data_IF_329329158354
#
_entry.id   IF_329329158354
#
_cell.length_a   1.000
_cell.length_b   1.000
_cell.length_c   1.000
_cell.angle_alpha   90.00
_cell.angle_beta   90.00
_cell.angle_gamma   90.00
#
_symmetry.space_group_name_H-M   'P 1'
#
loop_
_entity.id
_entity.type
_entity.pdbx_description
1 polymer ?
#
# COMPACT_ATOMS: atom_id res chain seq x y z
N UNK A 1 14.63 -2.51 16.03
CA UNK A 1 15.64 -4.10 15.88
C UNK A 1 15.45 -4.85 14.93
N UNK A 2 14.09 -5.43 14.50
CA UNK A 2 13.83 -6.57 13.75
C UNK A 2 14.40 -6.39 12.23
N UNK A 3 14.10 -5.10 11.75
CA UNK A 3 14.30 -4.34 10.42
C UNK A 3 15.80 -4.90 10.00
N UNK A 4 16.97 -4.36 11.06
CA UNK A 4 18.09 -4.37 10.80
C UNK A 4 18.44 -6.05 11.10
N UNK A 5 18.15 -7.18 11.81
CA UNK A 5 17.96 -8.68 11.30
C UNK A 5 17.75 -9.22 10.40
N UNK A 6 16.67 -8.69 9.76
CA UNK A 6 15.90 -8.67 8.49
C UNK A 6 17.13 -8.55 7.15
N UNK A 7 17.48 -7.08 7.69
CA UNK A 7 18.60 -6.78 6.51
C UNK A 7 19.83 -7.92 6.46
N UNK A 8 20.34 -7.84 7.78
CA UNK A 8 21.77 -8.81 7.93
C UNK A 8 21.11 -10.53 7.72
N UNK A 9 20.28 -10.92 7.17
CA UNK A 9 19.71 -12.12 6.73
C UNK A 9 19.64 -13.24 8.34
N UNK A 10 19.30 -12.60 9.73
CA UNK A 10 19.11 -13.00 10.79
C UNK A 10 17.53 -13.70 10.87
N UNK A 11 16.74 -13.93 10.30
CA UNK A 11 15.71 -14.24 10.05
C UNK A 11 14.58 -14.75 11.08
N UNK A 12 15.27 -15.77 11.61
CA UNK A 12 15.34 -15.99 13.06
C UNK A 12 15.16 -14.99 14.46
N UNK A 13 16.18 -14.74 14.40
CA UNK A 13 16.15 -13.39 15.35
C UNK A 13 15.45 -12.65 15.43
N UNK A 14 15.52 -12.06 14.39
CA UNK A 14 13.93 -11.03 13.83
C UNK A 14 12.92 -11.26 13.99
N UNK A 15 12.71 -13.14 13.62
CA UNK A 15 10.95 -12.92 13.71
C UNK A 15 11.10 -13.27 15.65
N UNK A 16 11.60 -13.74 15.63
CA UNK A 16 11.60 -13.51 18.14
C UNK A 16 11.67 -12.16 18.26
N UNK A 17 12.45 -11.00 17.82
CA UNK A 17 11.76 -9.73 17.97
C UNK A 17 10.73 -9.62 17.79
N UNK A 18 10.12 -9.86 16.59
CA UNK A 18 8.25 -9.41 16.31
C UNK A 18 7.47 -10.16 17.08
N UNK A 19 7.88 -11.32 17.67
CA UNK A 19 6.80 -12.31 18.62
C UNK A 19 7.03 -11.28 19.82
N UNK A 20 8.09 -10.95 20.40
CA UNK A 20 7.54 -10.31 21.57
C UNK A 20 6.91 -8.97 21.88
N UNK A 21 6.97 -8.13 20.93
CA UNK A 21 6.09 -8.03 20.35
C UNK A 21 4.22 -7.99 20.14
N UNK A 22 3.77 -9.26 19.98
CA UNK A 22 3.33 -9.61 19.81
C UNK A 22 2.28 -10.36 21.07
N UNK A 23 3.21 -11.02 21.86
CA UNK A 23 3.11 -11.07 23.71
C UNK A 23 2.67 -10.20 24.01
N UNK A 24 2.71 -9.00 23.68
CA UNK A 24 2.93 -7.73 24.78
C UNK A 24 0.75 -7.51 24.58
N UNK A 25 0.15 -7.48 23.65
CA UNK A 25 -1.16 -7.40 23.65
C UNK A 25 -1.52 -7.62 22.45
N UNK A 26 -2.10 -9.16 22.45
CA UNK A 26 -2.69 -9.76 21.57
C UNK A 26 -4.49 -9.32 20.71
N UNK A 27 -4.89 -8.31 21.45
CA UNK A 27 -5.77 -8.00 21.10
C UNK A 27 -5.79 -6.09 20.37
N UNK A 28 -4.58 -5.80 20.28
CA UNK A 28 -4.52 -4.32 19.95
C UNK A 28 -4.01 -4.77 18.51
N UNK A 29 -5.28 -4.08 17.88
CA UNK A 29 -5.16 -4.04 15.80
C UNK A 29 -4.10 -3.11 15.42
N UNK A 30 -3.77 -2.15 16.25
CA UNK A 30 -2.65 -1.35 15.78
C UNK A 30 -1.11 -2.28 15.42
N UNK A 31 -1.25 -2.65 17.22
CA UNK A 31 -0.03 -3.75 16.75
C UNK A 31 0.13 -4.60 15.99
N UNK A 32 -0.74 -5.26 15.72
CA UNK A 32 -0.90 -6.51 14.81
C UNK A 32 -0.67 -6.12 13.38
N UNK A 33 -1.92 -4.78 13.27
CA UNK A 33 -1.32 -4.48 11.77
C UNK A 33 -0.01 -4.16 11.73
N UNK A 34 0.80 -3.56 12.28
CA UNK A 34 2.51 -2.93 12.46
C UNK A 34 2.82 -4.37 12.08
N UNK A 35 3.10 -5.25 13.16
CA UNK A 35 3.45 -6.80 12.70
C UNK A 35 3.20 -7.33 11.52
N UNK A 36 1.99 -7.18 10.66
CA UNK A 36 1.59 -7.81 9.61
C UNK A 36 2.83 -6.88 8.40
N UNK A 37 2.71 -6.00 8.70
CA UNK A 37 3.18 -4.88 7.78
C UNK A 37 4.84 -6.05 7.75
N UNK A 38 5.60 -5.43 8.87
CA UNK A 38 6.62 -6.00 9.34
C UNK A 38 7.09 -7.41 8.55
N UNK A 39 6.34 -8.42 8.85
CA UNK A 39 6.02 -9.51 7.99
C UNK A 39 5.80 -9.84 6.54
N UNK A 40 5.27 -8.99 6.09
CA UNK A 40 4.98 -8.54 4.89
C UNK A 40 6.69 -8.10 4.11
N UNK A 41 6.97 -7.39 4.62
CA UNK A 41 8.25 -6.65 4.36
C UNK A 41 9.54 -7.57 4.55
N UNK A 42 9.79 -8.44 5.36
CA UNK A 42 10.66 -9.39 5.48
C UNK A 42 10.65 -10.39 4.54
N UNK A 43 9.21 -10.34 3.68
CA UNK A 43 8.65 -11.78 2.41
C UNK A 43 8.10 -12.92 3.37
N UNK A 44 7.64 -12.65 4.40
CA UNK A 44 7.15 -13.54 5.62
C UNK A 44 5.81 -13.35 5.34
N UNK A 45 5.43 -13.46 4.04
CA UNK A 45 3.53 -13.00 3.85
C UNK A 45 2.70 -14.51 4.78
N UNK A 46 2.88 -15.61 4.75
CA UNK A 46 2.39 -16.71 5.04
C UNK A 46 1.94 -16.46 7.05
N UNK A 47 3.23 -15.70 7.59
CA UNK A 47 3.20 -15.02 8.38
C UNK A 47 2.04 -14.25 9.04
N UNK A 48 2.40 -13.53 8.27
CA UNK A 48 1.63 -12.09 8.41
C UNK A 48 0.12 -12.50 8.10
N UNK A 49 -0.43 -13.18 7.33
CA UNK A 49 -1.80 -13.92 7.21
C UNK A 49 -2.96 -13.75 8.62
N UNK A 50 -2.63 -14.51 9.50
CA UNK A 50 -2.90 -15.33 10.66
C UNK A 50 -3.22 -13.36 11.35
N UNK A 51 -2.15 -12.51 11.43
CA UNK A 51 -2.45 -11.70 12.06
C UNK A 51 -3.44 -10.58 11.57
N UNK A 52 -3.61 -10.18 10.00
CA UNK A 52 -4.18 -9.59 9.30
C UNK A 52 -5.66 -10.16 9.41
N UNK A 53 -5.63 -11.40 9.41
CA UNK A 53 -7.28 -12.26 9.90
C UNK A 53 -7.88 -11.39 10.74
N UNK A 54 -6.91 -11.73 12.09
CA UNK A 54 -7.09 -11.11 13.22
C UNK A 54 -7.36 -9.39 13.39
N UNK A 55 -6.76 -8.85 12.33
CA UNK A 55 -6.93 -7.07 12.56
C UNK A 55 -8.34 -7.04 11.74
N UNK A 56 -8.88 -8.01 10.45
CA UNK A 56 -10.24 -7.54 10.13
C UNK A 56 -11.32 -8.31 11.01
N UNK A 57 -11.15 -9.10 11.96
CA UNK A 57 -11.62 -9.53 13.06
C UNK A 57 -11.58 -8.29 14.47
N UNK A 58 -10.63 -8.08 14.21
CA UNK A 58 -10.98 -6.91 15.52
C UNK A 58 -11.82 -5.46 15.25
N UNK A 59 -11.42 -5.26 13.51
CA UNK A 59 -11.57 -3.95 13.36
C UNK A 59 -12.63 -4.28 11.79
N UNK A 60 -13.48 -4.56 11.74
CA UNK A 60 -14.76 -4.92 10.49
C UNK A 60 -15.39 -3.96 9.58
N UNK A 61 -15.48 -2.13 10.85
CA UNK A 61 -15.78 -1.17 10.11
C UNK A 61 -14.63 -0.30 9.65
N UNK A 62 -13.33 -0.83 9.62
CA UNK A 62 -11.89 -0.17 8.98
C UNK A 62 -11.86 -1.06 7.52
N UNK A 63 -12.03 -0.14 6.17
CA UNK A 63 -11.64 -0.80 4.68
C UNK A 63 -10.11 -1.44 4.87
N UNK A 64 -9.31 -0.73 5.41
CA UNK A 64 -7.95 -1.43 5.19
C UNK A 64 -7.60 -2.72 6.05
N UNK A 65 -8.46 -2.98 7.02
CA UNK A 65 -7.88 -4.59 7.39
C UNK A 65 -8.51 -5.23 6.46
N UNK A 66 -9.55 -5.46 5.58
CA UNK A 66 -9.71 -5.93 4.11
C UNK A 66 -8.80 -6.22 3.48
N UNK A 67 -8.34 -4.91 2.83
CA UNK A 67 -7.16 -4.68 1.85
C UNK A 67 -5.84 -5.35 1.72
N UNK A 68 -5.67 -4.58 3.34
CA UNK A 68 -4.44 -5.56 3.98
C UNK A 68 -4.33 -7.45 3.76
N UNK A 69 -5.13 -8.45 4.74
CA UNK A 69 -5.74 -9.07 4.22
C UNK A 69 -5.94 -9.49 2.74
N UNK A 70 -6.54 -9.22 1.79
CA UNK A 70 -6.38 -9.26 0.03
C UNK A 70 -5.43 -9.51 0.09
N UNK A 71 -4.21 -8.03 -0.28
CA UNK A 71 -2.71 -7.77 -0.60
C UNK A 71 -1.79 -9.54 0.15
N UNK A 72 -1.98 -9.11 1.59
CA UNK A 72 -1.44 -10.90 2.23
C UNK A 72 -1.72 -11.79 1.29
N UNK A 73 -2.81 -12.39 1.36
CA UNK A 73 -3.33 -13.14 0.36
C UNK A 73 -2.51 -13.05 -0.90
N UNK A 74 -2.48 -12.46 -1.81
CA UNK A 74 -1.86 -12.35 -3.07
C UNK A 74 -0.45 -12.64 -3.12
N UNK A 75 -0.05 -12.03 -1.89
CA UNK A 75 1.55 -12.48 -1.59
C UNK A 75 1.89 -14.01 -1.52
N UNK A 76 0.89 -15.03 -1.07
CA UNK A 76 1.10 -16.23 -0.49
C UNK A 76 0.32 -17.10 -1.72
N UNK A 77 -0.27 -16.37 -2.84
CA UNK A 77 -0.84 -17.21 -3.88
C UNK A 77 -1.91 -17.47 -4.14
N UNK A 78 -3.17 -16.93 -2.84
CA UNK A 78 -4.27 -17.13 -2.83
C UNK A 78 -5.52 -16.25 -3.67
N UNK A 79 -5.10 -16.34 -5.05
CA UNK A 79 -6.09 -15.11 -5.24
C UNK A 79 -7.94 -15.37 -5.65
N UNK A 80 -8.38 -16.71 -5.17
CA UNK A 80 -9.59 -16.18 -5.02
C UNK A 80 -9.65 -15.30 -3.34
N UNK A 81 -9.02 -15.56 -2.43
CA UNK A 81 -9.57 -14.51 -1.24
C UNK A 81 -9.01 -13.54 -1.51
N UNK A 82 -7.74 -13.07 -2.15
CA UNK A 82 -7.54 -11.78 -2.27
C UNK A 82 -8.39 -11.00 -2.92
N UNK A 83 -9.17 -11.51 -4.42
CA UNK A 83 -10.20 -11.02 -4.43
C UNK A 83 -11.27 -10.64 -3.80
N UNK A 84 -11.92 -11.58 -2.81
CA UNK A 84 -13.03 -11.87 -2.07
C UNK A 84 -12.54 -10.64 -1.15
N UNK A 85 -11.47 -10.52 -0.60
CA UNK A 85 -11.22 -9.68 0.40
C UNK A 85 -11.38 -8.14 -0.28
N UNK A 86 -10.69 -7.72 -1.19
CA UNK A 86 -10.44 -6.46 -1.92
C UNK A 86 -12.05 -6.01 -2.80
N UNK A 87 -12.82 -7.03 -3.18
CA UNK A 87 -14.59 -6.93 -3.00
C UNK A 87 -15.09 -6.72 -2.39
N UNK A 88 -15.16 -7.11 -0.89
CA UNK A 88 -15.48 -6.08 0.49
C UNK A 88 -15.31 -4.82 0.57
N UNK A 89 -13.94 -4.33 0.25
CA UNK A 89 -13.57 -2.50 0.51
C UNK A 89 -15.12 -2.48 -0.95
N UNK A 90 -14.54 -2.84 -1.90
CA UNK A 90 -14.82 -2.18 -2.80
C UNK A 90 -16.27 -2.09 -3.21
N UNK A 91 -17.20 -2.79 -2.50
CA UNK A 91 -19.00 -2.82 -2.63
C UNK A 91 -19.04 -2.39 -1.34
N UNK A 92 -18.62 -2.32 -0.20
CA UNK A 92 -19.12 -1.70 0.80
C UNK A 92 -19.31 -0.03 0.66
N UNK A 93 -20.23 0.45 1.48
CA UNK A 93 -19.70 2.33 2.20
C UNK A 93 -19.39 1.99 3.46
N UNK A 94 -18.34 2.98 3.35
CA UNK A 94 -17.15 2.82 4.46
C UNK A 94 -17.65 4.77 4.78
N UNK A 95 -17.10 4.68 6.21
CA UNK A 95 -17.14 6.30 6.56
C UNK A 95 -16.20 7.55 6.07
N UNK A 96 -16.87 8.29 5.98
CA UNK A 96 -16.38 8.96 4.63
C UNK A 96 -14.66 9.67 5.15
N UNK A 97 -13.96 9.28 5.95
CA UNK A 97 -12.75 9.68 6.70
C UNK A 97 -11.72 8.70 5.60
N UNK A 98 -12.19 7.76 4.65
CA UNK A 98 -12.23 6.76 4.06
C UNK A 98 -12.19 7.05 2.60
N UNK A 99 -11.72 8.32 2.29
CA UNK A 99 -12.00 8.35 0.78
C UNK A 99 -11.42 7.89 -0.23
N UNK A 100 -12.31 6.99 -1.47
CA UNK A 100 -11.92 6.85 -2.06
C UNK A 100 -11.11 5.07 -1.97
N UNK A 101 -11.02 4.71 -1.16
CA UNK A 101 -10.57 3.43 -1.03
C UNK A 101 -10.62 2.31 -1.44
N UNK A 102 -12.73 2.72 -1.41
CA UNK A 102 -13.28 1.35 -2.22
C UNK A 102 -12.23 1.19 -4.00
N UNK A 103 -12.36 2.86 -4.21
CA UNK A 103 -11.77 2.94 -5.75
C UNK A 103 -10.49 1.73 -6.14
N UNK A 104 -9.22 2.28 -4.68
CA UNK A 104 -8.79 1.81 -4.90
C UNK A 104 -8.40 0.15 -4.74
N UNK A 105 -9.36 0.10 -4.24
CA UNK A 105 -9.09 -2.13 -4.16
C UNK A 105 -10.20 -2.56 -5.20
N UNK A 106 -11.09 -1.75 -5.92
CA UNK A 106 -11.40 -2.10 -6.70
C UNK A 106 -10.09 -2.37 -7.96
N UNK A 107 -9.31 -1.06 -8.10
CA UNK A 107 -8.60 -1.28 -8.84
C UNK A 107 -7.76 -2.37 -9.15
N UNK A 108 -7.14 -3.27 -7.68
CA UNK A 108 -6.13 -3.74 -7.71
C UNK A 108 -6.86 -4.85 -7.41
N UNK A 109 -8.50 -5.33 -7.39
CA UNK A 109 -8.91 -6.47 -7.96
C UNK A 109 -9.03 -6.54 -9.17
N UNK A 110 -9.28 -5.86 -9.76
CA UNK A 110 -9.52 -5.87 -11.20
C UNK A 110 -7.87 -6.69 -11.86
N UNK A 111 -6.64 -5.68 -10.89
CA UNK A 111 -5.65 -6.52 -11.52
C UNK A 111 -5.34 -7.77 -11.71
N UNK A 112 -5.72 -7.66 -10.22
CA UNK A 112 -5.41 -9.80 -10.03
C UNK A 112 -6.24 -10.15 -11.03
N UNK A 113 -7.72 -10.02 -11.08
CA UNK A 113 -8.77 -11.03 -12.06
C UNK A 113 -7.51 -11.29 -13.34
N UNK A 114 -7.17 -9.61 -14.18
CA UNK A 114 -6.42 -10.01 -15.04
C UNK A 114 -5.76 -10.89 -14.91
N UNK A 115 -4.42 -10.63 -14.01
CA UNK A 115 -3.14 -10.63 -14.03
C UNK A 115 -2.95 -12.60 -14.01
N UNK A 116 -4.60 -13.10 -12.96
CA UNK A 116 -4.81 -14.69 -12.31
C UNK A 116 -5.78 -14.89 -13.45
N UNK A 117 -6.05 -14.85 -14.75
CA UNK A 117 -7.02 -15.44 -15.67
C UNK A 117 -7.30 -16.78 -15.27
N UNK A 118 -8.38 -17.08 -15.22
CA UNK A 118 -9.27 -18.57 -14.72
C UNK A 118 -8.67 -18.97 -13.49
N UNK A 119 -7.98 -17.98 -12.60
CA UNK A 119 -8.10 -19.18 -10.96
C UNK A 119 -8.85 -18.50 -10.37
N UNK A 120 -9.67 -17.27 -11.01
CA UNK A 120 -11.02 -16.77 -9.90
C UNK A 120 -11.97 -17.09 -10.36
N UNK A 121 -12.94 -17.11 -9.71
CA UNK A 121 -13.94 -17.48 -9.85
C UNK A 121 -15.09 -15.52 -9.53
N UNK A 122 -15.23 -15.41 -10.56
CA UNK A 122 -16.08 -13.62 -10.76
C UNK A 122 -17.11 -13.92 -10.87
N UNK A 123 -18.17 -14.86 -10.71
CA UNK A 123 -19.46 -15.25 -10.81
C UNK A 123 -20.29 -14.62 -9.52
N UNK A 124 -19.38 -14.46 -8.87
CA UNK A 124 -19.80 -13.75 -7.46
C UNK A 124 -19.54 -12.24 -7.17
N UNK A 125 -19.42 -11.37 -8.37
CA UNK A 125 -18.83 -10.50 -7.96
C UNK A 125 -19.59 -9.61 -9.17
N UNK A 126 -20.27 -8.59 -8.82
CA UNK A 126 -21.39 -7.62 -9.66
C UNK A 126 -19.89 -6.99 -10.95
N UNK A 127 -20.76 -7.71 -11.72
CA UNK A 127 -20.76 -7.67 -13.04
C UNK A 127 -20.30 -6.44 -14.15
N UNK A 128 -21.09 -5.25 -13.28
CA UNK A 128 -20.35 -4.00 -13.91
C UNK A 128 -19.51 -3.13 -13.49
N UNK A 129 -18.92 -4.08 -12.24
CA UNK A 129 -17.67 -3.65 -11.65
C UNK A 129 -15.98 -4.36 -11.88
N UNK A 130 -16.17 -5.35 -12.76
CA UNK A 130 -15.18 -6.28 -13.50
C UNK A 130 -14.53 -5.37 -14.87
N UNK A 131 -14.10 -4.31 -14.74
CA UNK A 131 -12.99 -3.73 -15.31
C UNK A 131 -11.83 -3.67 -15.08
N UNK A 132 -10.99 -3.87 -15.95
CA UNK A 132 -9.03 -3.94 -15.98
C UNK A 132 -8.91 -2.59 -16.05
N UNK A 133 -8.62 -1.45 -15.35
CA UNK A 133 -7.87 -0.66 -15.91
C UNK A 133 -6.68 -0.28 -16.27
N UNK A 134 -5.29 -1.43 -16.60
CA UNK A 134 -4.06 -0.75 -17.24
C UNK A 134 -3.13 0.11 -17.18
N UNK A 135 -2.65 0.88 -16.48
CA UNK A 135 -1.81 1.69 -16.54
C UNK A 135 0.00 1.54 -16.70
N UNK A 136 0.69 2.25 -17.36
CA UNK A 136 2.20 2.55 -17.33
C UNK A 136 2.83 2.74 -16.03
N UNK A 137 2.34 3.29 -15.19
CA UNK A 137 2.79 3.77 -13.58
C UNK A 137 1.27 3.52 -12.80
N UNK A 138 1.72 2.82 -11.35
CA UNK A 138 0.82 3.09 -10.30
C UNK A 138 2.35 3.25 -9.16
N UNK A 139 1.89 4.57 -8.45
CA UNK A 139 2.96 4.68 -7.14
C UNK A 139 1.87 4.72 -5.58
N UNK A 140 1.86 3.60 -4.69
CA UNK A 140 1.29 4.08 -3.75
C UNK A 140 2.18 3.87 -2.39
N UNK A 141 1.73 5.11 -1.66
CA UNK A 141 1.95 5.12 -0.07
C UNK A 141 1.35 4.60 0.95
N UNK A 142 1.78 3.68 1.90
CA UNK A 142 1.26 3.70 3.38
C UNK A 142 1.88 3.20 3.98
N UNK A 143 1.35 3.35 5.11
CA UNK A 143 1.97 3.66 6.73
C UNK A 143 1.09 3.03 7.33
N UNK A 144 1.76 2.93 8.61
CA UNK A 144 1.54 1.97 9.48
C UNK A 144 0.80 2.61 10.83
N UNK A 145 0.78 3.19 10.64
CA UNK A 145 0.09 4.91 11.92
C UNK A 145 -1.33 5.01 11.67
N UNK A 146 -2.32 5.01 12.44
CA UNK A 146 -3.32 5.43 12.51
C UNK A 146 -3.52 6.80 12.92
N UNK A 147 -4.71 8.07 12.24
CA UNK A 147 -4.50 9.37 11.92
C UNK A 147 -3.21 10.36 11.80
N UNK A 148 -2.24 9.68 11.06
CA UNK A 148 -1.42 10.05 10.04
C UNK A 148 -1.38 10.68 9.13
N UNK A 149 -1.39 12.28 8.72
CA UNK A 149 -1.48 13.29 7.69
C UNK A 149 0.11 12.84 6.97
N UNK A 150 -0.15 11.91 5.83
CA UNK A 150 0.80 11.59 5.07
C UNK A 150 0.41 11.81 3.44
N UNK A 151 0.87 12.79 2.69
CA UNK A 151 0.76 13.40 0.92
C UNK A 151 1.87 12.64 0.59
N UNK A 152 1.51 12.05 -0.37
CA UNK A 152 2.32 11.52 -1.95
C UNK A 152 2.43 12.44 -2.77
N UNK A 153 3.59 12.65 -2.89
CA UNK A 153 3.85 13.76 -4.04
C UNK A 153 4.52 13.61 -4.98
N UNK A 154 4.20 13.18 -6.10
CA UNK A 154 4.80 12.93 -7.81
C UNK A 154 4.73 13.90 -8.37
N UNK A 155 6.41 13.81 -8.61
CA UNK A 155 6.86 15.04 -10.23
C UNK A 155 7.37 14.36 -11.16
N UNK A 156 6.76 14.84 -12.24
CA UNK A 156 6.95 14.06 -13.38
C UNK A 156 7.88 14.94 -14.48
N UNK A 157 7.89 14.13 -15.38
CA UNK A 157 9.62 14.99 -15.89
C UNK A 157 9.71 16.39 -16.35
N UNK A 158 8.64 16.84 -16.73
CA UNK A 158 8.11 18.46 -16.71
C UNK A 158 8.25 19.08 -15.52
N UNK A 159 8.68 18.75 -14.66
CA UNK A 159 8.40 19.21 -13.50
C UNK A 159 6.86 19.71 -12.78
N UNK A 160 6.31 18.85 -13.37
CA UNK A 160 4.52 18.95 -13.08
C UNK A 160 4.52 18.08 -11.75
N UNK A 161 3.84 18.49 -10.67
CA UNK A 161 3.79 17.98 -9.51
C UNK A 161 2.42 17.07 -8.96
N UNK A 162 2.10 16.16 -9.12
CA UNK A 162 0.76 15.61 -8.83
C UNK A 162 1.10 15.54 -7.40
N UNK A 163 0.02 15.90 -6.19
CA UNK A 163 -0.75 15.80 -4.85
C UNK A 163 -1.86 16.40 -4.21
N UNK A 164 -2.34 16.13 -3.31
CA UNK A 164 -3.71 16.74 -2.94
C UNK A 164 -4.42 18.08 -3.32
N UNK A 165 -3.45 18.90 -3.29
CA UNK A 165 -3.92 20.18 -4.73
C UNK A 165 -4.04 20.20 -5.91
N UNK A 166 -3.41 18.90 -6.53
CA UNK A 166 -3.25 18.70 -7.75
C UNK A 166 -2.97 17.77 -7.94
N UNK A 167 -4.99 17.18 -7.83
CA UNK A 167 -5.04 15.43 -8.18
C UNK A 167 -4.91 15.44 -9.55
N UNK A 168 -5.12 16.02 -10.80
CA UNK A 168 -5.33 15.80 -12.02
C UNK A 168 -3.88 16.70 -12.99
N UNK A 169 -3.16 15.61 -13.20
CA UNK A 169 -2.10 16.36 -14.19
C UNK A 169 -2.27 16.42 -15.36
N UNK A 170 -1.54 17.52 -16.14
CA UNK A 170 -1.64 17.77 -17.72
C UNK A 170 -1.36 16.37 -18.71
N UNK A 171 -0.51 15.87 -17.80
CA UNK A 171 -0.35 14.40 -18.66
C UNK A 171 -0.78 13.02 -18.49
N UNK A 172 -2.22 13.19 -17.64
CA UNK A 172 -3.50 12.90 -17.21
C UNK A 172 -2.60 11.89 -16.11
N UNK A 173 -2.30 12.18 -15.56
CA UNK A 173 -2.01 11.32 -14.20
C UNK A 173 -3.05 12.10 -13.25
N UNK A 174 -4.08 10.77 -12.25
CA UNK A 174 -4.58 11.00 -11.03
C UNK A 174 -4.00 10.71 -9.77
N UNK A 175 -4.11 11.58 -8.85
CA UNK A 175 -4.10 11.10 -7.23
C UNK A 175 -5.42 10.88 -6.76
N UNK A 176 -5.13 9.78 -6.01
CA UNK A 176 -6.50 9.54 -4.94
C UNK A 176 -6.14 11.07 -4.63
N UNK A 177 -7.96 10.63 -3.67
CA UNK A 177 -8.44 11.63 -2.53
C UNK A 177 -7.05 11.45 -1.67
N UNK A 178 -7.19 12.48 -0.68
CA UNK A 178 -6.59 13.23 0.51
C UNK A 178 -6.89 11.96 1.84
N UNK A 179 -5.72 11.24 2.24
CA UNK A 179 -6.19 10.46 3.49
C UNK A 179 -5.27 11.28 4.94
N UNK A 180 -5.87 12.20 5.27
CA UNK A 180 -5.81 12.57 6.08
C UNK A 180 -5.76 12.21 7.90
N UNK A 181 -6.48 11.00 7.87
CA UNK A 181 -6.47 10.35 8.85
C UNK A 181 -6.87 8.73 8.63
N UNK A 182 -6.15 7.55 9.22
CA UNK A 182 -6.08 6.35 8.77
C UNK A 182 -4.70 5.71 8.67
N UNK A 183 -4.72 4.48 7.69
CA UNK A 183 -3.60 3.96 7.61
C UNK A 183 -2.60 4.42 5.43
N UNK A 184 -3.92 5.05 5.55
CA UNK A 184 -3.75 4.78 3.76
C UNK A 184 -4.43 4.21 3.59
N UNK A 185 -4.11 3.95 1.73
CA UNK A 185 -2.96 4.29 1.20
C UNK A 185 -3.45 5.53 0.51
N UNK A 186 -2.51 6.23 -0.24
CA UNK A 186 -2.46 7.20 -1.17
C UNK A 186 -2.02 7.02 -2.55
N UNK A 187 -2.93 7.22 -3.54
CA UNK A 187 -2.30 6.85 -4.72
C UNK A 187 -2.35 7.55 -6.25
N UNK A 188 -1.09 7.43 -6.20
CA UNK A 188 -0.72 7.82 -8.08
C UNK A 188 -0.97 7.30 -8.97
N UNK A 189 -1.68 7.41 -10.14
CA UNK A 189 -1.92 6.58 -11.27
C UNK A 189 -1.48 7.43 -12.89
N UNK A 190 -0.84 7.12 -13.66
CA UNK A 190 -0.64 7.64 -15.04
C UNK A 190 -0.82 6.12 -15.60
N UNK A 191 -1.46 6.19 -17.07
CA UNK A 191 -2.18 5.39 -17.85
C UNK A 191 -0.74 5.40 -19.05
N UNK A 192 -0.58 6.40 -19.33
CA UNK A 192 0.18 6.89 -20.69
C UNK A 192 1.76 7.70 -20.07
N UNK A 193 2.75 6.75 -19.23
CA UNK A 193 4.21 7.48 -18.46
C UNK A 193 4.71 8.07 -19.95
N UNK A 194 5.44 9.20 -19.98
CA UNK A 194 6.06 9.80 -20.88
C UNK A 194 7.71 9.54 -20.43
N UNK A 195 8.56 9.21 -21.01
CA UNK A 195 9.69 8.99 -20.74
C UNK A 195 10.70 9.72 -19.75
N UNK A 196 11.30 9.23 -19.15
CA UNK A 196 12.00 10.28 -18.12
C UNK A 196 12.10 10.19 -16.84
N UNK A 197 12.20 11.34 -16.24
CA UNK A 197 12.81 10.80 -14.83
C UNK A 197 11.13 11.28 -13.59
N UNK A 198 10.91 10.64 -13.25
CA UNK A 198 10.00 10.78 -11.75
C UNK A 198 10.02 10.95 -10.80
N UNK A 199 10.23 11.94 -8.98
CA UNK A 199 10.44 11.95 -8.36
C UNK A 199 9.31 11.78 -7.64
N UNK A 200 9.70 11.10 -6.55
CA UNK A 200 8.38 10.74 -5.35
C UNK A 200 9.08 11.11 -4.33
N UNK A 201 8.27 12.02 -3.41
CA UNK A 201 8.36 12.05 -1.46
C UNK A 201 7.47 11.87 -1.16
N UNK A 202 7.53 11.71 0.07
CA UNK A 202 6.20 11.89 1.17
C UNK A 202 6.92 12.98 2.06
N UNK A 203 5.31 13.82 2.00
CA UNK A 203 5.20 14.72 3.24
C UNK A 203 4.08 14.57 4.13
N UNK A 204 5.05 14.67 5.42
CA UNK A 204 4.57 14.28 6.86
C UNK A 204 4.26 15.37 7.38
N UNK A 205 3.23 15.26 7.72
CA UNK A 205 2.63 16.67 8.99
C UNK A 205 2.66 16.34 9.96
N UNK A 206 2.21 15.24 10.42
CA UNK A 206 2.51 14.63 12.01
C UNK A 206 1.52 13.91 11.84
N UNK A 207 1.21 13.47 13.46
CA UNK A 207 0.62 12.94 13.83
C UNK A 207 -0.41 12.86 15.17
N UNK A 208 -1.65 13.23 14.97
CA UNK A 208 -2.33 13.45 15.93
C UNK A 208 -2.91 12.62 17.10
N UNK A 209 -2.22 11.26 17.19
CA UNK A 209 -1.78 10.38 18.39
C UNK A 209 -0.91 10.20 18.83
N UNK A 210 -0.60 9.55 19.66
CA UNK A 210 0.83 9.26 20.56
C UNK A 210 1.47 8.27 19.92
N UNK A 211 2.18 8.26 18.92
CA UNK A 211 2.73 6.95 18.56
C UNK A 211 3.22 5.56 19.24
N UNK A 212 2.63 4.22 19.26
CA UNK A 212 3.50 3.16 19.41
C UNK A 212 4.69 3.07 19.34
N UNK A 213 4.71 3.29 18.34
CA UNK A 213 6.34 2.97 17.90
C UNK A 213 7.31 4.52 17.91
N UNK A 214 6.83 5.24 18.38
CA UNK A 214 7.03 6.48 18.37
C UNK A 214 8.23 6.78 17.30
N UNK A 215 7.51 6.19 15.91
CA UNK A 215 7.86 6.93 14.61
C UNK A 215 7.12 6.06 13.58
N UNK A 216 6.67 6.46 12.47
CA UNK A 216 5.55 6.10 11.28
C UNK A 216 6.73 5.40 10.07
N UNK A 217 6.58 4.26 9.75
CA UNK A 217 7.11 3.08 8.76
C UNK A 217 5.92 3.44 7.76
N UNK A 218 7.44 4.16 6.49
CA UNK A 218 6.08 4.45 5.33
C UNK A 218 6.27 3.02 4.48
N UNK A 219 5.83 2.64 3.58
CA UNK A 219 5.99 1.48 2.03
C UNK A 219 5.42 2.13 0.85
N UNK A 220 6.57 2.50 0.09
CA UNK A 220 6.28 2.83 -1.41
C UNK A 220 6.33 1.54 -2.23
N UNK A 221 5.08 1.55 -2.80
CA UNK A 221 5.24 0.52 -4.17
C UNK A 221 5.41 1.86 -5.18
N UNK A 222 6.02 1.16 -6.05
CA UNK A 222 6.26 1.69 -7.70
C UNK A 222 5.96 0.27 -8.51
N UNK A 223 4.83 0.80 -9.23
CA UNK A 223 4.36 -0.66 -9.93
C UNK A 223 4.82 0.37 -11.30
N UNK A 224 5.48 -0.76 -12.73
CA UNK A 224 5.43 -0.19 -14.33
C UNK A 224 4.26 -1.10 -14.99
N UNK A 225 3.53 -1.20 -15.21
CA UNK A 225 2.94 -2.01 -16.63
C UNK A 225 1.72 -2.64 -15.54
N UNK A 226 0.91 -1.85 -14.44
CA UNK A 226 0.11 -2.24 -13.23
C UNK A 226 -1.24 -2.70 -14.35
N UNK A 227 -1.55 -3.92 -13.50
CA UNK A 227 -3.03 -4.50 -14.41
C UNK A 227 -2.55 -5.30 -15.29
N UNK A 228 -1.59 -5.42 -16.07
CA UNK A 228 -0.82 -6.60 -17.08
C UNK A 228 -0.02 -7.94 -16.43
N UNK A 229 0.14 -8.74 -17.47
CA UNK A 229 0.96 -9.93 -17.19
C UNK A 229 2.92 -9.36 -16.97
N UNK A 230 3.24 -8.32 -17.84
CA UNK A 230 4.37 -7.20 -17.47
C UNK A 230 4.50 -6.89 -16.44
N UNK A 231 4.07 -6.71 -15.12
CA UNK A 231 3.71 -5.52 -14.28
C UNK A 231 4.80 -5.83 -13.96
N UNK A 232 5.60 -5.21 -12.48
CA UNK A 232 6.67 -4.96 -12.36
C UNK A 232 6.55 -3.82 -10.95
N UNK A 233 6.90 -5.03 -9.66
CA UNK A 233 6.61 -3.73 -8.61
C UNK A 233 8.61 -3.73 -8.24
N UNK A 234 8.46 -2.72 -7.41
CA UNK A 234 9.67 -2.18 -6.89
C UNK A 234 8.95 -2.02 -5.44
N UNK A 235 9.46 -1.71 -4.71
CA UNK A 235 9.15 -1.46 -3.05
C UNK A 235 10.13 -0.83 -2.16
N UNK A 236 9.96 0.44 -1.67
CA UNK A 236 10.90 1.18 -0.89
C UNK A 236 10.15 1.32 0.64
N UNK A 237 11.12 1.33 1.94
CA UNK A 237 10.79 1.22 3.37
C UNK A 237 11.47 2.69 3.63
N UNK A 238 10.79 3.71 4.09
CA UNK A 238 11.45 4.75 4.83
C UNK A 238 10.93 4.40 6.76
N UNK A 239 11.48 5.05 7.64
CA UNK A 239 11.27 5.23 9.27
C UNK A 239 11.07 6.80 9.30
N UNK A 240 10.17 7.78 9.37
CA UNK A 240 10.17 8.94 9.97
C UNK A 240 10.17 8.73 11.04
N UNK A 241 10.78 9.90 12.10
CA UNK A 241 10.78 10.66 13.11
C UNK A 241 9.55 11.40 13.56
N UNK A 242 8.95 11.08 14.48
CA UNK A 242 7.36 12.00 14.89
C UNK A 242 7.80 13.30 14.50
N UNK A 243 8.22 14.06 13.21
CA UNK A 243 8.54 15.61 13.00
C UNK A 243 7.87 15.94 11.46
N UNK A 244 7.44 16.83 11.03
CA UNK A 244 7.26 17.33 10.11
C UNK A 244 8.11 17.65 9.11
N UNK A 245 7.90 16.45 7.98
CA UNK A 245 9.25 16.62 7.34
C UNK A 245 9.00 15.92 5.74
N UNK A 246 9.65 16.76 4.80
CA UNK A 246 9.32 16.01 3.39
C UNK A 246 10.25 15.14 3.15
N UNK A 247 10.32 14.20 2.74
CA UNK A 247 11.43 12.75 2.64
C UNK A 247 11.42 12.58 0.86
N UNK A 248 12.17 12.86 0.26
CA UNK A 248 12.46 11.93 -0.83
C UNK A 248 12.63 10.67 -0.62
N UNK A 249 11.60 10.17 -1.45
CA UNK A 249 11.40 8.23 -1.14
C UNK A 249 11.85 8.45 -2.12
N UNK A 250 12.23 8.69 -3.41
CA UNK A 250 13.10 8.12 -4.63
C UNK A 250 12.84 9.04 -5.63
N UNK A 251 13.75 8.39 -6.87
CA UNK A 251 13.96 9.13 -8.30
C UNK A 251 13.37 7.65 -8.87
N UNK A 252 13.11 7.58 -10.14
CA UNK A 252 12.94 6.62 -11.22
C UNK A 252 12.57 7.19 -12.75
N UNK A 253 13.59 6.31 -13.40
CA UNK A 253 13.25 6.34 -14.97
C UNK A 253 12.16 5.23 -15.82
N UNK A 254 11.16 5.66 -16.82
CA UNK A 254 10.51 5.37 -16.90
C UNK A 254 10.81 5.13 -18.76
N UNK A 255 10.79 4.19 -19.24
CA UNK A 255 11.41 4.23 -20.28
C UNK A 255 12.79 3.49 -20.33
N UNK A 256 13.78 3.63 -19.37
CA UNK A 256 14.79 2.44 -19.32
C UNK A 256 14.20 1.37 -17.82
N UNK A 257 15.25 0.42 -17.67
CA UNK A 257 14.89 -0.50 -17.08
C UNK A 257 15.01 0.22 -15.26
N UNK A 258 13.88 0.38 -14.88
CA UNK A 258 13.80 0.93 -13.78
C UNK A 258 14.59 0.72 -12.54
N UNK A 259 15.37 1.45 -12.39
CA UNK A 259 16.34 1.28 -11.09
C UNK A 259 15.72 2.84 -10.02
N UNK A 260 15.67 2.56 -9.16
CA UNK A 260 15.47 3.14 -7.53
C UNK A 260 16.90 3.80 -7.21
N UNK A 261 16.98 5.06 -7.75
CA UNK A 261 18.68 5.38 -7.08
C UNK A 261 18.12 6.07 -5.51
N UNK A 262 18.52 5.86 -4.69
CA UNK A 262 18.32 6.67 -3.12
C UNK A 262 19.45 7.76 -2.97
#
# INVERSE_FOLDING_TARGET
AADLLFERRQDALGLRVLSNLAEMDLENRAILRILGYRLLQAGKARLAVPLFEQVRDLAPFEPQSFRDLGLAYAAIGEPQKAADALYEVARREWDGRFAEIGLIALTEMNALIATHAGAIDTSRFDARLLRNLPVDLRVVLNWDADNSDMDLWVTDPNGERAYYGNRLTRQGGRMSADLTSGYGPEEFMLKAAMPGRYKVEANYYGNRQQLISGSVTLRLALITGFGTAQAREQSTILRLEDRQETVLVGEFDVGAPAKITR
#
